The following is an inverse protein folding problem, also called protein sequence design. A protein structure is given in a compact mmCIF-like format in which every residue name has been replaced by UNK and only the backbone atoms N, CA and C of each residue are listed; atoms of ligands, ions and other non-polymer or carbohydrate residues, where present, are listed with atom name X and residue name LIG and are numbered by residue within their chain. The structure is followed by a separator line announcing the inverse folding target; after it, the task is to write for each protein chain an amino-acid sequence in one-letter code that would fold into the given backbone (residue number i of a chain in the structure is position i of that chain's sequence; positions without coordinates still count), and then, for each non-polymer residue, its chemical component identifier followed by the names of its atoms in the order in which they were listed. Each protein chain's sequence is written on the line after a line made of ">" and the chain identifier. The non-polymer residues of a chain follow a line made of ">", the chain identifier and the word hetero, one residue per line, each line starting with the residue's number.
data_IF_958246435610
#
_entry.id   IF_958246435610
#
_cell.length_a   1.000
_cell.length_b   1.000
_cell.length_c   1.000
_cell.angle_alpha   90.00
_cell.angle_beta   90.00
_cell.angle_gamma   90.00
#
_symmetry.space_group_name_H-M   'P 1'
#
loop_
_entity.id
_entity.type
_entity.pdbx_description
1 polymer ?
#
# COMPACT_ATOMS: atom_id res chain seq x y z
N UNK A 1 9.48 -2.91 23.72
CA UNK A 1 9.52 -1.84 23.33
C UNK A 1 8.19 -1.92 22.00
N UNK A 2 7.61 -0.51 21.83
CA UNK A 2 6.11 -0.42 20.69
C UNK A 2 6.44 -1.42 19.91
N UNK A 3 5.81 -2.59 19.44
CA UNK A 3 5.82 -3.10 18.42
C UNK A 3 6.17 -2.80 17.11
N UNK A 4 4.96 -1.75 17.09
CA UNK A 4 5.51 -0.61 15.89
C UNK A 4 6.86 -0.11 15.50
N UNK A 5 7.07 0.30 16.61
CA UNK A 5 8.56 0.99 16.73
C UNK A 5 9.72 -0.03 16.31
N UNK A 6 9.79 -1.52 16.86
CA UNK A 6 10.27 -2.60 16.57
C UNK A 6 10.50 -2.81 15.49
N UNK A 7 9.34 -3.01 14.58
CA UNK A 7 9.21 -3.29 13.15
C UNK A 7 9.34 -2.21 12.33
N UNK A 8 9.83 -0.88 12.34
CA UNK A 8 9.69 0.45 11.73
C UNK A 8 11.76 0.02 11.74
N UNK A 9 11.88 -0.27 12.50
CA UNK A 9 13.78 0.22 13.25
C UNK A 9 14.20 -1.38 12.31
N UNK A 10 13.32 -2.07 12.45
CA UNK A 10 13.86 -3.86 11.62
C UNK A 10 13.80 -3.32 9.92
N UNK A 11 12.90 -2.90 9.26
CA UNK A 11 12.89 -2.03 8.04
C UNK A 11 13.68 -1.43 7.31
N UNK A 12 13.90 -0.37 8.83
CA UNK A 12 14.95 0.84 8.57
C UNK A 12 16.48 -0.06 8.36
N UNK A 13 16.53 -0.95 9.18
CA UNK A 13 18.10 -1.58 8.90
C UNK A 13 17.94 -2.52 7.56
N UNK A 14 17.08 -3.57 7.38
CA UNK A 14 17.33 -4.33 6.22
C UNK A 14 16.98 -3.42 5.35
N UNK A 15 16.38 -2.59 4.75
CA UNK A 15 16.73 -1.36 3.61
C UNK A 15 18.42 -0.91 3.98
N UNK A 16 19.59 -1.09 5.06
CA UNK A 16 20.73 -0.61 5.11
C UNK A 16 21.12 0.94 5.02
N UNK A 17 19.94 1.97 5.72
CA UNK A 17 19.28 3.26 5.43
C UNK A 17 19.92 3.35 6.95
N UNK A 18 20.55 4.61 7.50
CA UNK A 18 20.26 5.51 8.34
C UNK A 18 18.74 6.02 8.63
N UNK A 19 18.76 5.84 10.20
CA UNK A 19 17.36 6.10 10.88
C UNK A 19 16.94 7.51 10.73
N UNK A 20 17.96 8.85 10.61
CA UNK A 20 18.00 10.02 10.40
C UNK A 20 17.74 9.62 9.03
N UNK A 21 18.16 9.77 7.95
CA UNK A 21 17.53 9.40 6.30
C UNK A 21 15.82 9.18 6.20
N UNK A 22 15.88 8.51 6.81
CA UNK A 22 14.60 8.00 6.92
C UNK A 22 13.45 8.82 6.96
N UNK A 23 14.05 9.68 8.26
CA UNK A 23 12.66 10.48 9.04
C UNK A 23 12.55 11.62 8.22
N UNK A 24 13.96 11.91 7.55
CA UNK A 24 14.06 13.11 6.40
C UNK A 24 12.87 12.56 5.35
N UNK A 25 13.36 11.48 4.55
CA UNK A 25 12.46 11.04 3.61
C UNK A 25 11.11 11.28 3.74
N UNK A 26 10.95 10.86 5.09
CA UNK A 26 9.16 10.82 5.47
C UNK A 26 8.30 12.40 6.10
N UNK A 27 9.69 13.39 5.80
CA UNK A 27 9.13 14.60 6.30
C UNK A 27 9.12 14.73 7.67
N UNK A 28 9.99 14.12 8.72
CA UNK A 28 10.52 14.74 9.84
C UNK A 28 11.72 15.20 10.18
N UNK A 29 12.01 15.36 11.15
CA UNK A 29 12.88 15.66 11.91
C UNK A 29 14.13 14.84 12.06
N UNK A 30 14.90 14.59 11.95
CA UNK A 30 16.08 13.55 12.16
C UNK A 30 16.29 13.22 13.14
N UNK A 31 15.97 13.28 14.77
CA UNK A 31 15.68 12.42 15.61
C UNK A 31 14.99 11.91 16.33
N UNK A 32 13.74 11.65 15.31
CA UNK A 32 12.63 11.04 15.56
C UNK A 32 11.97 10.18 15.91
N UNK A 33 12.81 9.09 14.62
CA UNK A 33 13.22 7.23 15.34
C UNK A 33 13.53 7.25 16.43
N UNK A 34 14.69 8.08 16.90
CA UNK A 34 15.17 8.08 18.63
C UNK A 34 14.17 8.70 19.47
N UNK A 35 13.39 9.20 19.32
CA UNK A 35 12.19 9.84 19.92
C UNK A 35 11.15 8.82 20.10
N UNK A 36 11.12 8.05 18.86
CA UNK A 36 10.18 6.94 19.05
C UNK A 36 10.58 5.98 20.08
N UNK A 37 12.17 5.48 19.52
CA UNK A 37 12.58 4.63 20.51
C UNK A 37 12.46 4.79 22.34
N UNK A 38 12.92 5.93 22.48
CA UNK A 38 12.82 6.57 23.86
C UNK A 38 11.31 6.70 23.97
N UNK A 39 10.74 6.42 23.51
CA UNK A 39 8.90 6.70 24.09
C UNK A 39 8.13 8.03 24.39
N UNK A 40 9.64 8.98 23.84
CA UNK A 40 9.30 10.91 23.75
C UNK A 40 8.23 11.17 23.00
N UNK A 41 7.80 10.51 22.34
CA UNK A 41 6.82 10.69 20.94
C UNK A 41 6.11 9.86 19.79
N UNK A 42 4.85 9.75 19.62
CA UNK A 42 4.21 8.85 19.27
C UNK A 42 3.71 9.35 18.08
N UNK A 43 4.54 9.98 17.04
CA UNK A 43 4.17 10.77 15.67
C UNK A 43 3.97 9.65 14.96
N UNK A 44 4.89 8.59 14.77
CA UNK A 44 4.52 7.55 13.92
C UNK A 44 3.10 6.95 13.85
N UNK A 45 2.29 7.13 14.80
CA UNK A 45 0.77 6.65 14.21
C UNK A 45 0.14 7.46 13.77
N UNK A 46 0.78 8.92 13.48
CA UNK A 46 0.07 9.69 12.59
C UNK A 46 1.06 9.65 11.23
N UNK A 47 1.21 8.34 10.92
CA UNK A 47 2.30 8.39 9.72
C UNK A 47 2.43 7.09 9.09
N UNK A 48 1.61 6.46 10.15
CA UNK A 48 1.91 4.61 10.01
C UNK A 48 1.22 4.28 7.95
N UNK A 49 0.37 5.46 7.46
CA UNK A 49 0.13 4.78 5.93
C UNK A 49 1.25 5.26 5.07
N UNK A 50 2.68 6.40 5.33
CA UNK A 50 3.44 6.76 5.31
C UNK A 50 4.53 5.67 5.07
N UNK A 51 4.82 5.59 6.17
CA UNK A 51 6.29 4.88 6.21
C UNK A 51 5.43 3.14 5.91
N UNK A 52 4.29 2.87 5.72
CA UNK A 52 3.79 1.18 5.13
C UNK A 52 4.01 1.68 3.84
N UNK A 53 3.57 2.65 2.94
CA UNK A 53 4.15 3.26 1.64
C UNK A 53 5.75 2.97 1.32
N UNK A 54 6.38 3.46 2.20
CA UNK A 54 7.52 4.03 2.06
C UNK A 54 8.45 2.49 2.32
N UNK A 55 8.46 1.53 2.64
CA UNK A 55 8.78 0.05 2.60
C UNK A 55 7.92 -0.97 2.07
N UNK A 56 6.81 -0.69 1.58
CA UNK A 56 5.91 -1.61 1.08
C UNK A 56 5.14 -2.61 1.34
N UNK A 57 5.36 -2.26 2.86
CA UNK A 57 4.47 -2.95 3.74
C UNK A 57 3.26 -2.69 4.47
N UNK A 58 2.43 -3.46 5.06
CA UNK A 58 0.50 -3.64 5.18
C UNK A 58 1.32 -2.56 6.41
N UNK A 59 -0.26 -1.32 6.85
CA UNK A 59 -0.22 -0.75 7.98
C UNK A 59 -0.61 -2.23 9.07
N UNK A 60 -1.33 -2.98 8.59
CA UNK A 60 -1.76 -4.00 9.72
C UNK A 60 -0.49 -5.28 10.05
N UNK A 61 0.64 -5.03 9.11
CA UNK A 61 1.91 -5.63 9.80
C UNK A 61 2.83 -4.61 10.71
N UNK A 62 2.59 -2.99 10.41
CA UNK A 62 3.39 -2.17 11.24
C UNK A 62 2.41 -2.28 12.35
N UNK A 63 1.29 -2.23 12.77
CA UNK A 63 0.85 -2.10 13.68
C UNK A 63 0.46 -3.60 14.76
N UNK A 64 1.44 -4.42 14.10
CA UNK A 64 1.58 -5.92 15.02
C UNK A 64 -0.19 -6.58 14.56
N UNK A 65 -0.42 -6.13 13.94
CA UNK A 65 -2.37 -7.24 14.05
C UNK A 65 -1.49 -7.98 13.09
N UNK A 66 -1.12 -8.72 11.95
CA UNK A 66 -0.61 -9.83 11.36
C UNK A 66 1.40 -9.83 11.40
N UNK A 67 1.78 -10.90 10.96
CA UNK A 67 2.91 -11.06 10.69
C UNK A 67 3.22 -11.29 9.84
N UNK A 68 2.09 -11.18 8.60
CA UNK A 68 2.27 -11.09 6.98
C UNK A 68 3.16 -9.59 7.18
N UNK A 69 4.26 -9.27 6.25
CA UNK A 69 4.46 -8.15 5.83
C UNK A 69 3.59 -7.23 4.84
N UNK A 70 3.16 -8.83 3.57
CA UNK A 70 2.44 -7.99 2.31
C UNK A 70 1.22 -7.14 2.69
N UNK A 71 1.00 -6.18 1.79
CA UNK A 71 -0.31 -5.58 1.41
C UNK A 71 -1.01 -6.54 1.07
N UNK A 72 -2.38 -6.40 1.90
CA UNK A 72 -3.75 -6.99 1.42
C UNK A 72 -3.63 -7.04 -0.26
N UNK A 73 -3.45 -8.27 -0.94
CA UNK A 73 -3.10 -8.51 -2.30
C UNK A 73 -4.77 -7.97 -2.78
N UNK A 74 -4.74 -6.47 -3.53
CA UNK A 74 -5.71 -6.32 -4.58
C UNK A 74 -5.89 -7.42 -5.60
N UNK A 75 -6.54 -8.08 -5.39
CA UNK A 75 -6.95 -9.20 -6.61
C UNK A 75 -8.10 -8.63 -7.29
N UNK A 76 -7.79 -8.30 -8.80
CA UNK A 76 -8.68 -8.09 -9.52
C UNK A 76 -10.33 -8.11 -9.14
N UNK A 77 -10.73 -9.51 -8.53
CA UNK A 77 -12.01 -9.59 -7.48
C UNK A 77 -12.86 -8.31 -6.29
N UNK A 78 -11.66 -8.16 -5.97
CA UNK A 78 -11.87 -7.93 -4.75
C UNK A 78 -11.46 -5.93 -4.98
N UNK A 79 -10.86 -5.40 -6.17
CA UNK A 79 -10.87 -3.87 -6.95
C UNK A 79 -11.65 -3.20 -6.71
N UNK A 80 -12.12 -2.29 -6.32
CA UNK A 80 -13.01 -1.08 -6.25
C UNK A 80 -12.67 -0.44 -6.97
N UNK A 81 -13.31 -0.51 -8.58
CA UNK A 81 -12.72 0.88 -9.63
C UNK A 81 -13.63 2.20 -9.31
N UNK A 82 -13.15 2.93 -8.35
CA UNK A 82 -13.48 4.51 -8.03
C UNK A 82 -13.08 5.25 -9.33
N UNK A 83 -14.34 5.01 -10.17
CA UNK A 83 -14.15 5.96 -11.51
C UNK A 83 -15.84 5.80 -11.66
N UNK A 84 -16.60 7.12 -11.69
CA UNK A 84 -17.81 7.59 -12.22
C UNK A 84 -19.02 7.42 -10.63
N UNK A 85 -19.49 5.81 -10.98
CA UNK A 85 -21.62 5.62 -10.37
C UNK A 85 -20.89 3.86 -10.38
N UNK A 86 -19.75 3.39 -10.25
CA UNK A 86 -20.03 1.64 -10.07
C UNK A 86 -19.44 1.50 -8.50
N UNK A 87 -20.39 0.82 -7.46
CA UNK A 87 -20.06 0.50 -6.22
C UNK A 87 -21.15 -0.95 -5.90
N UNK A 88 -19.57 -1.69 -6.40
CA UNK A 88 -20.27 -3.21 -5.76
C UNK A 88 -19.10 -4.60 -6.29
N UNK A 89 -19.20 -5.83 -5.70
CA UNK A 89 -18.93 -6.92 -6.52
C UNK A 89 -19.31 -6.68 -8.10
N UNK A 90 -18.36 -7.08 -9.20
CA UNK A 90 -19.02 -7.74 -10.55
C UNK A 90 -19.32 -9.02 -10.51
N UNK A 91 -20.50 -8.33 -10.94
CA UNK A 91 -21.45 -9.95 -11.12
C UNK A 91 -21.01 -10.63 -12.46
N UNK A 92 -21.31 -11.60 -12.21
CA UNK A 92 -21.24 -12.52 -13.35
C UNK A 92 -21.51 -11.91 -14.99
N UNK A 93 -22.85 -11.58 -14.66
CA UNK A 93 -23.12 -10.67 -16.04
C UNK A 93 -22.60 -9.72 -16.30
N UNK A 94 -21.79 -8.94 -15.22
CA UNK A 94 -21.33 -7.64 -15.69
C UNK A 94 -19.72 -8.08 -16.64
N UNK A 95 -19.41 -9.54 -15.89
CA UNK A 95 -17.90 -9.61 -16.43
C UNK A 95 -18.10 -10.20 -17.73
N UNK A 96 -19.24 -10.90 -18.26
CA UNK A 96 -19.56 -11.25 -20.00
C UNK A 96 -19.84 -9.92 -20.46
N UNK A 97 -20.20 -9.29 -20.08
CA UNK A 97 -21.05 -7.92 -20.88
C UNK A 97 -19.36 -7.20 -20.77
N UNK A 98 -18.37 -6.67 -20.27
CA UNK A 98 -17.02 -6.49 -20.22
C UNK A 98 -16.09 -6.82 -21.34
N UNK A 99 -16.46 -8.46 -21.38
CA UNK A 99 -15.75 -9.54 -22.07
C UNK A 99 -16.00 -9.46 -23.62
N UNK A 100 -17.39 -8.72 -23.55
CA UNK A 100 -17.65 -8.63 -24.99
C UNK A 100 -17.36 -7.65 -25.67
N UNK A 101 -17.62 -6.37 -24.61
CA UNK A 101 -17.35 -4.73 -25.09
C UNK A 101 -15.99 -5.34 -25.95
N UNK A 102 -15.10 -6.23 -24.79
CA UNK A 102 -13.38 -5.73 -25.18
C UNK A 102 -13.04 -6.51 -26.26
N UNK A 103 -14.12 -7.45 -26.36
CA UNK A 103 -13.44 -8.67 -27.63
C UNK A 103 -13.81 -7.85 -28.70
N UNK A 104 -15.56 -7.02 -28.91
CA UNK A 104 -15.59 -6.27 -29.95
C UNK A 104 -14.90 -4.88 -30.35
N UNK A 105 -14.36 -4.20 -29.01
CA UNK A 105 -13.27 -3.43 -29.38
C UNK A 105 -12.10 -3.63 -30.40
N UNK A 106 -10.89 -4.81 -30.04
CA UNK A 106 -9.70 -5.69 -30.35
C UNK A 106 -10.38 -5.95 -32.38
N UNK A 107 -11.60 -6.27 -32.05
CA UNK A 107 -11.88 -6.54 -33.56
C UNK A 107 -12.65 -5.64 -34.43
N UNK A 108 -12.80 -4.42 -34.04
CA UNK A 108 -12.71 -3.24 -34.34
C UNK A 108 -11.31 -2.82 -34.64
N UNK A 109 -9.97 -2.65 -33.70
CA UNK A 109 -8.99 -2.37 -34.47
C UNK A 109 -8.41 -3.29 -34.86
N UNK A 110 -8.32 -4.53 -35.52
CA UNK A 110 -7.57 -5.25 -36.35
C UNK A 110 -8.38 -5.03 -37.89
N UNK A 111 -9.23 -4.63 -37.90
CA UNK A 111 -9.85 -4.10 -38.98
C UNK A 111 -9.57 -2.97 -39.54
N UNK A 112 -9.52 -1.91 -38.91
CA UNK A 112 -9.26 -0.80 -39.23
C UNK A 112 -7.54 -0.85 -39.58
N UNK A 113 -6.87 -1.60 -39.04
CA UNK A 113 -5.17 -1.95 -39.70
C UNK A 113 -4.96 -3.13 -40.60
N UNK A 114 -6.18 -3.26 -41.59
CA UNK A 114 -5.91 -4.26 -43.04
C UNK A 114 -6.40 -3.18 -44.39
#
# INVERSE_FOLDING_TARGET
>A
MDITVERIVQLIKSKKIAEATFAEDIGMGRNTVNNWKGGRSKTYLKKVDAIADYFGVSVDYLLGRTDNPAPPRLNADNAIIVQGDYVGPVTEDERVFVEQVLKAYREQQKHDKS
#
